data_IF_072276933732
#
_entry.id   IF_072276933732
#
_cell.length_a   1.000
_cell.length_b   1.000
_cell.length_c   1.000
_cell.angle_alpha   90.00
_cell.angle_beta   90.00
_cell.angle_gamma   90.00
#
_symmetry.space_group_name_H-M   'P 1'
#
loop_
_entity.id
_entity.type
_entity.pdbx_description
1 polymer ?
#
# COMPACT_ATOMS: atom_id res chain seq x y z
N UNK A 1 -24.98 30.80 -7.33
CA UNK A 1 -24.21 29.50 -6.90
C UNK A 1 -24.56 28.69 -6.07
N UNK A 2 -24.67 27.46 -6.76
CA UNK A 2 -25.19 26.14 -5.86
C UNK A 2 -24.21 26.00 -5.16
N UNK A 3 -24.51 25.93 -3.57
CA UNK A 3 -23.19 25.34 -2.50
C UNK A 3 -23.53 23.77 -2.30
N UNK A 4 -22.20 23.47 -2.90
CA UNK A 4 -21.79 21.99 -2.81
C UNK A 4 -22.06 21.41 -1.22
N UNK A 5 -23.01 20.55 -1.30
CA UNK A 5 -23.04 20.12 0.14
C UNK A 5 -21.76 19.59 0.91
N UNK A 6 -21.32 20.04 1.70
CA UNK A 6 -20.32 19.86 2.72
C UNK A 6 -20.18 18.45 2.70
N UNK A 7 -19.02 17.89 2.49
CA UNK A 7 -17.81 16.84 2.39
C UNK A 7 -17.30 16.49 3.40
N UNK A 8 -17.81 15.62 4.42
CA UNK A 8 -17.52 14.63 5.67
C UNK A 8 -16.46 13.25 5.38
N UNK A 9 -15.36 13.51 5.78
CA UNK A 9 -14.65 12.13 5.68
C UNK A 9 -14.65 11.74 7.21
N UNK A 10 -14.94 10.25 7.30
CA UNK A 10 -14.59 9.08 8.43
C UNK A 10 -13.42 8.59 8.63
N UNK A 11 -12.82 8.29 9.49
CA UNK A 11 -11.55 7.85 9.84
C UNK A 11 -11.96 6.90 10.84
N UNK A 12 -11.76 5.76 10.60
CA UNK A 12 -11.70 4.75 11.99
C UNK A 12 -10.60 3.92 12.35
N UNK A 13 -9.95 4.25 13.56
CA UNK A 13 -8.84 3.83 14.13
C UNK A 13 -7.63 5.04 13.85
N UNK A 14 -7.68 5.24 15.17
CA UNK A 14 -6.55 6.32 15.29
C UNK A 14 -4.99 6.41 15.83
N UNK A 15 -4.20 4.75 15.56
CA UNK A 15 -3.24 4.68 15.15
C UNK A 15 -2.90 4.88 14.15
N UNK A 16 -1.05 4.61 13.75
CA UNK A 16 -0.23 5.61 12.92
C UNK A 16 -0.91 5.52 11.78
N UNK A 17 -1.31 4.44 11.00
CA UNK A 17 -2.17 5.03 9.67
C UNK A 17 -3.35 6.13 9.71
N UNK A 18 -3.97 6.08 10.46
CA UNK A 18 -5.08 7.10 10.78
C UNK A 18 -4.56 8.34 11.18
N UNK A 19 -3.71 8.46 11.79
CA UNK A 19 -3.20 9.98 12.41
C UNK A 19 -2.48 10.36 11.62
N UNK A 20 -2.24 9.83 10.03
CA UNK A 20 -1.30 10.15 9.13
C UNK A 20 -2.39 10.65 8.22
N UNK A 21 -3.32 9.93 8.49
CA UNK A 21 -4.21 10.36 7.03
C UNK A 21 -5.24 11.00 7.52
N UNK A 22 -5.71 11.39 8.85
CA UNK A 22 -5.84 13.14 9.70
C UNK A 22 -4.54 14.32 9.08
N UNK A 23 -3.54 13.89 9.24
CA UNK A 23 -2.45 14.59 8.81
C UNK A 23 -2.29 15.12 7.18
N UNK A 24 -2.58 14.41 6.28
CA UNK A 24 -2.81 14.11 5.13
C UNK A 24 -4.12 14.92 4.53
N UNK A 25 -5.02 14.65 4.74
CA UNK A 25 -6.38 15.44 4.61
C UNK A 25 -6.55 17.01 5.39
N UNK A 26 -6.05 17.15 6.55
CA UNK A 26 -5.75 18.27 7.16
C UNK A 26 -4.70 19.34 6.59
N UNK A 27 -3.87 18.88 5.44
CA UNK A 27 -2.99 19.08 4.98
C UNK A 27 -3.56 19.75 3.16
N UNK A 28 -4.04 18.83 2.58
CA UNK A 28 -4.86 19.04 1.66
C UNK A 28 -6.16 20.12 1.80
N UNK A 29 -6.90 19.93 2.90
CA UNK A 29 -7.69 20.55 2.56
C UNK A 29 -9.43 20.39 1.88
N UNK A 30 -9.23 19.27 1.18
CA UNK A 30 -10.17 18.28 0.18
C UNK A 30 -11.77 18.54 0.70
N UNK A 31 -11.84 18.09 2.39
CA UNK A 31 -13.09 17.37 2.89
C UNK A 31 -13.47 18.99 3.60
N UNK A 32 -14.87 19.39 3.75
CA UNK A 32 -15.13 20.31 4.80
C UNK A 32 -14.79 19.69 6.35
N UNK A 33 -15.08 18.49 6.48
CA UNK A 33 -14.54 18.40 8.03
C UNK A 33 -14.31 16.55 7.88
N UNK A 34 -13.68 16.31 8.94
CA UNK A 34 -13.09 15.08 9.40
C UNK A 34 -14.03 14.36 10.55
N UNK A 35 -14.28 13.37 10.86
CA UNK A 35 -14.44 12.30 11.89
C UNK A 35 -13.81 11.55 12.20
N UNK A 36 -12.96 11.24 13.58
CA UNK A 36 -12.01 10.14 13.75
C UNK A 36 -12.52 9.38 15.10
N UNK A 37 -12.99 8.61 14.14
CA UNK A 37 -13.14 7.12 15.57
C UNK A 37 -12.06 6.68 16.15
N UNK A 38 -11.69 7.24 17.58
CA UNK A 38 -10.78 6.00 18.86
C UNK A 38 -11.77 4.77 19.89
N UNK A 39 -12.49 4.79 19.11
CA UNK A 39 -13.80 3.32 19.37
C UNK A 39 -13.09 3.58 21.22
N UNK A 40 -12.50 3.83 21.86
CA UNK A 40 -12.67 3.66 23.51
C UNK A 40 -12.24 5.34 23.86
N UNK A 41 -12.54 5.55 25.37
CA UNK A 41 -12.11 6.56 26.00
C UNK A 41 -10.20 6.01 26.18
N UNK A 42 -9.82 7.42 25.74
CA UNK A 42 -8.68 7.36 25.58
C UNK A 42 -7.96 8.91 26.54
N UNK A 43 -6.21 9.31 27.18
CA UNK A 43 -5.89 9.61 27.73
C UNK A 43 -6.40 10.36 29.06
N UNK A 44 -6.30 11.25 29.36
CA UNK A 44 -6.69 11.56 30.73
C UNK A 44 -7.58 13.12 30.30
N UNK A 45 -7.39 13.74 29.66
CA UNK A 45 -8.45 14.74 28.84
C UNK A 45 -7.71 14.85 27.39
N UNK A 46 -8.47 15.95 26.73
CA UNK A 46 -8.77 16.14 24.86
C UNK A 46 -7.54 16.53 24.81
N UNK A 47 -6.86 17.18 25.62
CA UNK A 47 -5.64 18.01 25.80
C UNK A 47 -4.29 16.49 25.13
N UNK A 48 -4.59 15.19 25.62
CA UNK A 48 -3.62 14.23 25.52
C UNK A 48 -4.12 13.50 24.14
N UNK A 49 -5.25 13.77 23.29
CA UNK A 49 -5.10 13.47 21.52
C UNK A 49 -4.43 14.27 21.31
N UNK A 50 -5.08 15.53 21.54
CA UNK A 50 -4.39 16.88 20.84
C UNK A 50 -2.66 16.56 20.61
N UNK A 51 -1.74 16.29 22.01
CA UNK A 51 -0.55 16.31 22.11
C UNK A 51 -0.26 14.71 21.59
N UNK A 52 -0.92 13.68 20.87
CA UNK A 52 -0.89 12.69 19.92
C UNK A 52 -1.06 13.11 18.46
N UNK A 53 -1.80 14.07 18.42
CA UNK A 53 -1.95 14.31 16.80
C UNK A 53 -0.96 15.68 16.42
N UNK A 54 -0.27 16.17 17.24
CA UNK A 54 1.08 17.19 16.90
C UNK A 54 1.95 16.51 16.70
N UNK A 55 2.45 15.38 17.39
CA UNK A 55 3.97 15.23 17.51
C UNK A 55 3.93 13.47 17.09
N UNK A 56 4.96 13.45 15.94
CA UNK A 56 5.06 12.47 15.27
C UNK A 56 7.26 12.13 15.63
N UNK A 57 7.31 10.87 16.18
CA UNK A 57 8.62 10.68 16.00
C UNK A 57 9.35 10.68 14.69
N UNK A 58 8.82 10.08 13.71
CA UNK A 58 9.41 10.04 12.61
C UNK A 58 9.27 10.82 11.87
N UNK A 59 7.88 11.90 11.50
CA UNK A 59 7.52 13.19 10.85
C UNK A 59 7.83 14.45 11.58
N UNK A 60 8.70 14.76 12.71
CA UNK A 60 8.28 15.83 13.65
C UNK A 60 7.00 16.28 13.88
N UNK A 61 6.85 17.61 13.97
CA UNK A 61 5.97 17.88 14.73
C UNK A 61 4.42 18.43 13.72
N UNK A 62 3.33 18.42 13.34
CA UNK A 62 2.43 18.48 12.70
C UNK A 62 2.76 19.65 11.84
N UNK A 63 2.59 20.88 12.57
CA UNK A 63 2.96 22.06 11.71
C UNK A 63 4.04 22.19 11.15
N UNK A 64 5.08 21.65 11.76
CA UNK A 64 6.02 22.23 10.79
C UNK A 64 6.24 21.07 9.84
N UNK A 65 5.69 19.83 9.95
CA UNK A 65 5.50 18.79 8.87
C UNK A 65 4.72 20.15 7.61
N UNK A 66 3.77 20.32 8.25
CA UNK A 66 2.60 21.01 6.72
C UNK A 66 3.39 22.44 6.43
N UNK A 67 4.25 22.92 7.68
CA UNK A 67 4.27 24.72 7.08
C UNK A 67 5.83 24.42 7.34
N UNK A 68 6.64 23.89 7.46
CA UNK A 68 8.00 24.33 7.85
C UNK A 68 8.51 25.03 9.02
N UNK A 69 10.26 25.63 9.35
CA UNK A 69 10.26 26.16 10.30
C UNK A 69 9.80 27.09 11.06
N UNK A 70 9.30 28.11 10.28
CA UNK A 70 8.23 29.40 11.04
C UNK A 70 7.11 28.67 11.36
N UNK A 71 6.68 27.53 11.32
CA UNK A 71 5.26 26.91 11.58
C UNK A 71 4.86 27.05 13.26
N UNK A 72 3.73 27.99 13.57
CA UNK A 72 2.89 28.09 14.66
C UNK A 72 1.90 27.09 14.33
N UNK A 73 1.43 26.52 15.89
CA UNK A 73 0.47 25.24 15.97
C UNK A 73 -0.60 25.48 15.42
N UNK A 74 -1.15 24.39 13.96
CA UNK A 74 -2.64 24.77 13.46
C UNK A 74 -3.61 24.07 13.90
N UNK A 75 -3.54 23.89 15.14
CA UNK A 75 -4.80 22.97 15.81
C UNK A 75 -5.24 24.43 16.63
N UNK A 76 -6.61 24.63 16.65
CA UNK A 76 -7.56 26.42 16.97
C UNK A 76 -8.84 25.62 17.54
N UNK A 77 -9.54 26.51 18.03
CA UNK A 77 -11.28 25.73 18.26
C UNK A 77 -10.94 24.92 18.90
N UNK A 78 -10.76 24.52 20.18
CA UNK A 78 -10.90 23.85 20.73
C UNK A 78 -12.06 23.04 21.89
N UNK A 79 -12.94 22.22 21.77
CA UNK A 79 -14.08 22.16 22.38
C UNK A 79 -13.66 20.48 23.01
N UNK A 80 -13.64 20.44 24.47
CA UNK A 80 -13.78 18.87 24.83
C UNK A 80 -14.87 18.76 24.87
N UNK A 81 -16.43 19.49 25.80
CA UNK A 81 -17.29 18.93 25.86
C UNK A 81 -18.19 18.70 24.29
N UNK A 82 -17.63 18.95 23.16
CA UNK A 82 -17.99 18.88 21.94
C UNK A 82 -17.10 17.41 21.39
N UNK A 83 -15.99 17.62 21.77
CA UNK A 83 -14.65 16.89 21.74
C UNK A 83 -14.80 16.63 19.89
N UNK A 84 -14.46 18.08 19.68
CA UNK A 84 -13.97 18.80 18.35
C UNK A 84 -13.03 20.00 18.44
N UNK A 85 -12.16 19.86 17.50
CA UNK A 85 -10.95 20.64 17.08
C UNK A 85 -10.84 21.22 15.85
N UNK A 86 -10.31 22.10 15.13
CA UNK A 86 -9.96 22.54 13.93
C UNK A 86 -8.30 21.78 13.88
N UNK A 87 -8.44 21.52 12.69
CA UNK A 87 -6.72 20.98 12.27
C UNK A 87 -6.27 21.40 10.97
N UNK A 88 -5.39 22.85 11.08
CA UNK A 88 -5.24 23.62 9.93
C UNK A 88 -6.48 24.18 9.06
N UNK A 89 -7.32 24.35 9.64
CA UNK A 89 -8.62 25.18 9.60
C UNK A 89 -9.65 23.78 8.54
N UNK A 90 -9.48 22.83 9.16
CA UNK A 90 -10.60 22.04 8.84
C UNK A 90 -11.32 21.08 9.86
N UNK A 91 -11.86 21.04 9.94
CA UNK A 91 -12.85 20.88 11.19
C UNK A 91 -12.87 19.50 11.65
N UNK A 92 -12.76 19.00 12.73
CA UNK A 92 -12.30 17.68 13.32
C UNK A 92 -13.40 17.30 14.21
N UNK A 93 -14.05 16.36 14.89
CA UNK A 93 -14.46 15.41 15.35
C UNK A 93 -14.02 14.22 16.21
N UNK A 94 -13.93 13.96 17.17
CA UNK A 94 -13.21 12.69 17.96
C UNK A 94 -14.05 12.11 18.75
N UNK A 95 -14.71 10.48 18.29
CA UNK A 95 -15.26 9.65 18.39
C UNK A 95 -14.76 8.65 19.61
N UNK A 96 -15.43 8.52 20.82
CA UNK A 96 -14.33 7.76 21.94
C UNK A 96 -15.20 6.32 22.42
N UNK A 97 -16.34 6.11 21.57
CA UNK A 97 -17.22 5.41 22.10
C UNK A 97 -17.68 3.91 21.81
N UNK A 98 -17.52 3.32 20.52
CA UNK A 98 -17.66 2.59 19.37
C UNK A 98 -16.36 2.24 19.01
N UNK A 99 -16.23 0.30 19.53
CA UNK A 99 -15.59 -0.49 18.45
C UNK A 99 -16.10 -1.35 17.24
N UNK A 100 -17.16 -1.34 17.65
CA UNK A 100 -17.87 -2.10 16.48
C UNK A 100 -18.21 -0.99 15.26
N UNK A 101 -17.57 -1.17 13.78
CA UNK A 101 -18.35 -0.49 12.85
C UNK A 101 -19.62 -0.03 12.91
N UNK A 102 -20.72 -0.98 13.16
CA UNK A 102 -22.34 -0.78 13.10
C UNK A 102 -22.92 0.04 13.81
N UNK A 103 -21.99 0.25 15.00
CA UNK A 103 -22.06 1.55 16.20
C UNK A 103 -21.67 2.85 15.93
N UNK A 104 -21.19 2.78 15.15
CA UNK A 104 -20.51 4.35 15.21
C UNK A 104 -20.96 5.36 14.19
N UNK A 105 -21.82 6.07 14.54
CA UNK A 105 -22.97 6.65 14.28
C UNK A 105 -22.22 7.49 12.99
N UNK A 106 -21.89 7.44 11.92
CA UNK A 106 -21.69 8.01 10.40
C UNK A 106 -22.56 8.86 10.08
N UNK A 107 -24.36 8.44 10.14
CA UNK A 107 -25.03 9.23 9.31
C UNK A 107 -25.17 10.66 9.88
N UNK A 108 -25.73 10.94 11.38
CA UNK A 108 -25.39 11.57 12.02
C UNK A 108 -23.86 12.63 12.27
N UNK A 109 -23.11 11.89 11.10
CA UNK A 109 -22.00 13.39 11.43
C UNK A 109 -21.88 13.07 9.35
N UNK A 110 -22.90 12.73 8.69
CA UNK A 110 -22.46 12.75 7.29
C UNK A 110 -21.38 12.26 6.72
N UNK A 111 -20.84 11.44 7.41
CA UNK A 111 -19.54 10.44 6.99
C UNK A 111 -19.90 9.84 5.91
N UNK A 112 -19.86 10.06 4.57
CA UNK A 112 -20.44 9.13 3.60
C UNK A 112 -19.34 8.10 3.21
N UNK A 113 -18.24 8.53 3.49
CA UNK A 113 -16.61 8.34 3.07
C UNK A 113 -15.71 7.88 4.50
N UNK A 114 -15.61 6.61 4.39
CA UNK A 114 -14.98 6.42 5.63
C UNK A 114 -13.52 5.43 5.15
N UNK A 115 -12.30 5.39 5.90
CA UNK A 115 -11.09 4.97 6.02
C UNK A 115 -11.25 4.49 7.21
N UNK A 116 -11.20 2.65 6.95
CA UNK A 116 -10.85 2.15 8.10
C UNK A 116 -9.37 1.66 8.08
N UNK A 117 -8.51 2.19 9.39
CA UNK A 117 -7.15 2.11 9.40
C UNK A 117 -6.85 1.55 10.90
N UNK A 118 -7.98 0.36 11.05
CA UNK A 118 -8.19 -0.15 11.95
C UNK A 118 -6.82 -1.58 11.91
N UNK A 119 -7.25 -2.07 10.97
CA UNK A 119 -6.21 -3.39 10.20
C UNK A 119 -7.14 -4.49 11.03
N UNK A 120 -7.95 -4.22 11.39
CA UNK A 120 -8.96 -5.34 11.98
C UNK A 120 -10.36 -6.26 11.39
N UNK A 121 -10.97 -4.85 10.86
CA UNK A 121 -11.85 -5.35 9.63
C UNK A 121 -11.63 -5.59 8.23
N UNK A 122 -10.58 -6.68 7.96
CA UNK A 122 -10.28 -7.11 6.57
C UNK A 122 -10.69 -8.00 5.78
N UNK A 123 -11.86 -8.60 6.60
CA UNK A 123 -12.48 -9.89 5.84
C UNK A 123 -13.67 -8.80 4.78
N UNK A 124 -14.18 -8.99 3.63
CA UNK A 124 -15.33 -8.49 3.25
C UNK A 124 -16.40 -9.28 2.79
N UNK A 125 -16.03 -10.30 2.74
CA UNK A 125 -17.14 -11.29 2.83
C UNK A 125 -18.00 -11.39 4.45
N UNK A 126 -17.23 -11.56 5.58
CA UNK A 126 -18.18 -11.15 6.74
C UNK A 126 -19.21 -10.09 6.93
N UNK A 127 -20.68 -10.54 7.30
CA UNK A 127 -21.97 -10.01 7.66
C UNK A 127 -21.79 -8.84 8.92
N UNK A 128 -22.76 -7.88 8.65
CA UNK A 128 -22.63 -6.85 9.52
C UNK A 128 -23.31 -7.55 11.39
N UNK A 129 -23.50 -8.41 11.21
CA UNK A 129 -23.79 -9.34 12.38
C UNK A 129 -22.28 -9.65 12.99
N UNK A 130 -21.01 -9.60 12.51
CA UNK A 130 -20.35 -10.77 13.26
C UNK A 130 -19.85 -10.01 14.48
N UNK A 131 -20.00 -11.13 15.74
CA UNK A 131 -19.74 -10.71 17.13
C UNK A 131 -18.39 -9.76 16.98
N UNK A 132 -17.46 -9.84 16.57
CA UNK A 132 -16.08 -9.27 16.62
C UNK A 132 -16.09 -7.70 15.57
N UNK A 133 -16.98 -7.69 14.87
CA UNK A 133 -17.36 -6.50 14.13
C UNK A 133 -16.92 -6.69 12.70
N UNK A 134 -17.63 -6.10 11.28
CA UNK A 134 -16.68 -5.85 10.40
C UNK A 134 -17.37 -4.90 9.43
N UNK A 135 -16.46 -5.26 8.30
CA UNK A 135 -15.81 -3.87 7.47
C UNK A 135 -17.45 -3.25 6.99
N UNK A 136 -18.54 -4.07 6.84
CA UNK A 136 -20.01 -3.45 5.89
C UNK A 136 -20.26 -3.29 7.20
N UNK A 137 -20.01 -3.18 8.71
CA UNK A 137 -21.09 -2.75 9.93
C UNK A 137 -20.81 -0.58 9.21
N UNK A 138 -19.80 -0.30 8.70
CA UNK A 138 -19.50 0.72 8.39
C UNK A 138 -20.42 1.45 7.49
N UNK A 139 -21.20 0.69 6.60
CA UNK A 139 -22.47 1.24 5.49
C UNK A 139 -23.70 0.62 6.28
N UNK A 140 -23.70 -0.42 7.26
CA UNK A 140 -25.00 -0.03 8.16
C UNK A 140 -25.27 1.10 9.52
N UNK A 141 -23.92 1.54 9.50
CA UNK A 141 -23.67 2.92 10.40
C UNK A 141 -24.05 3.66 9.36
N UNK A 142 -23.78 4.07 8.32
CA UNK A 142 -24.60 5.50 7.03
C UNK A 142 -23.31 5.30 6.17
N UNK A 143 -22.27 4.95 6.43
CA UNK A 143 -21.25 5.05 4.86
C UNK A 143 -21.72 4.72 3.72
N UNK A 144 -21.35 5.42 2.66
CA UNK A 144 -21.19 4.66 1.42
C UNK A 144 -20.65 4.02 1.05
N UNK A 145 -19.10 4.31 1.25
CA UNK A 145 -17.88 3.73 0.20
C UNK A 145 -17.21 4.09 1.45
N UNK A 146 -16.37 2.58 1.57
CA UNK A 146 -15.52 2.41 2.75
C UNK A 146 -14.15 1.90 2.37
N UNK A 147 -13.26 2.26 2.51
CA UNK A 147 -11.48 2.32 2.42
C UNK A 147 -10.86 1.44 3.35
N UNK A 148 -10.40 0.29 2.99
CA UNK A 148 -9.35 -0.60 4.27
C UNK A 148 -8.25 -0.52 4.01
N UNK A 149 -7.79 0.58 4.88
CA UNK A 149 -5.95 0.65 4.47
C UNK A 149 -5.07 -0.80 4.70
N UNK A 150 -5.45 -1.47 4.11
CA UNK A 150 -4.87 -2.32 4.32
C UNK A 150 -5.28 -4.00 3.04
N UNK A 151 -4.52 -4.88 2.83
CA UNK A 151 -5.33 -5.77 1.93
C UNK A 151 -6.26 -6.47 2.68
N UNK A 152 -7.34 -7.03 2.01
CA UNK A 152 -8.45 -8.05 2.38
C UNK A 152 -7.81 -9.24 2.76
N UNK A 153 -8.32 -10.00 3.67
CA UNK A 153 -7.63 -11.84 3.93
C UNK A 153 -9.49 -12.44 4.20
N UNK A 154 -9.62 -12.68 2.77
CA UNK A 154 -10.59 -13.68 2.26
C UNK A 154 -9.76 -15.32 3.36
N UNK A 155 -10.97 -16.00 3.58
CA UNK A 155 -10.25 -17.13 3.73
C UNK A 155 -10.25 -18.12 2.19
N UNK A 156 -9.41 -18.95 2.16
CA UNK A 156 -9.01 -19.74 0.90
C UNK A 156 -10.43 -20.60 0.78
N UNK A 157 -10.29 -20.27 -0.76
CA UNK A 157 -11.58 -20.92 -1.70
C UNK A 157 -13.15 -19.93 -1.96
N UNK A 158 -12.83 -18.61 -1.16
CA UNK A 158 -13.80 -17.72 -0.86
C UNK A 158 -13.59 -16.38 -1.68
N UNK A 159 -14.35 -16.55 -2.72
CA UNK A 159 -14.55 -15.54 -3.78
C UNK A 159 -14.49 -14.30 -3.15
N UNK A 160 -13.69 -12.38 -3.85
CA UNK A 160 -14.27 -11.67 -3.75
C UNK A 160 -15.72 -11.09 -3.56
N UNK A 161 -16.27 -10.49 -2.95
CA UNK A 161 -17.86 -9.89 -2.94
C UNK A 161 -18.16 -9.29 -4.07
N UNK A 162 -18.68 -9.17 -4.87
CA UNK A 162 -18.83 -8.16 -6.47
C UNK A 162 -18.91 -6.92 -5.69
N UNK A 163 -19.62 -6.75 -4.61
CA UNK A 163 -19.57 -5.13 -4.44
C UNK A 163 -17.80 -4.43 -3.52
N UNK A 164 -16.92 -5.20 -3.79
CA UNK A 164 -15.32 -5.33 -3.25
C UNK A 164 -14.34 -5.19 -4.18
N UNK A 165 -13.73 -4.27 -4.12
CA UNK A 165 -12.40 -4.19 -5.24
C UNK A 165 -10.92 -3.96 -4.36
N UNK A 166 -9.87 -4.41 -5.06
CA UNK A 166 -8.54 -3.81 -4.31
C UNK A 166 -7.94 -3.50 -5.86
N UNK A 167 -7.58 -2.04 -5.34
CA UNK A 167 -6.84 -1.04 -6.48
C UNK A 167 -5.61 -0.72 -5.56
N UNK A 168 -4.79 -0.08 -6.23
CA UNK A 168 -3.11 0.85 -6.36
C UNK A 168 -3.54 1.83 -7.51
N UNK A 169 -3.47 2.76 -6.88
CA UNK A 169 -3.81 4.45 -7.98
C UNK A 169 -2.73 4.61 -8.67
N UNK A 170 -2.42 4.80 -10.04
CA UNK A 170 -1.58 4.74 -10.88
C UNK A 170 -1.48 2.92 -11.79
N UNK A 171 -2.14 1.96 -11.23
CA UNK A 171 -1.83 0.73 -11.64
C UNK A 171 -3.27 0.46 -12.32
N UNK A 172 -4.33 0.15 -11.25
CA UNK A 172 -5.26 -0.08 -11.66
C UNK A 172 -6.70 0.20 -10.83
N UNK A 173 -6.57 1.67 -10.68
CA UNK A 173 -7.49 2.52 -9.99
C UNK A 173 -8.97 2.65 -10.49
N UNK A 174 -8.62 2.34 -12.28
CA UNK A 174 -10.04 2.30 -12.95
C UNK A 174 -10.52 1.02 -12.97
N UNK A 175 -10.36 0.18 -12.22
CA UNK A 175 -10.97 -1.14 -11.67
C UNK A 175 -12.21 -0.21 -10.64
N UNK A 176 -11.59 0.26 -10.44
CA UNK A 176 -13.55 0.78 -9.56
C UNK A 176 -14.64 1.65 -10.14
N UNK A 177 -15.16 0.43 -9.95
CA UNK A 177 -16.93 1.27 -10.42
C UNK A 177 -17.30 1.72 -9.46
N UNK A 178 -17.66 3.12 -9.46
CA UNK A 178 -18.63 3.50 -8.24
C UNK A 178 -19.61 3.28 -8.24
N UNK A 179 -20.73 2.65 -8.90
CA UNK A 179 -22.43 2.32 -8.49
C UNK A 179 -21.80 0.84 -8.07
N UNK A 180 -20.88 -0.03 -8.27
CA UNK A 180 -20.70 -1.67 -8.00
C UNK A 180 -19.99 -1.60 -6.44
N UNK A 181 -18.81 -1.17 -6.81
CA UNK A 181 -18.10 -1.28 -5.45
C UNK A 181 -18.25 -0.47 -4.26
N UNK A 182 -18.53 -0.41 -2.89
CA UNK A 182 -18.94 0.25 -1.81
C UNK A 182 -17.51 -0.41 -0.99
N UNK A 183 -17.06 -1.52 -0.95
CA UNK A 183 -15.99 -1.87 0.07
C UNK A 183 -14.67 -1.79 -0.68
N UNK A 184 -13.71 -0.99 -0.65
CA UNK A 184 -12.36 -0.54 -1.53
C UNK A 184 -11.18 -1.35 -0.73
N UNK A 185 -10.43 -2.36 -0.79
CA UNK A 185 -8.72 -2.61 -0.28
C UNK A 185 -7.82 -1.49 -1.17
N UNK A 186 -7.19 -0.78 -0.23
CA UNK A 186 -6.12 0.49 -1.00
C UNK A 186 -4.94 -0.94 -0.53
N UNK A 187 -4.72 -1.57 -0.94
CA UNK A 187 -3.92 -2.86 -1.04
C UNK A 187 -2.91 -2.51 0.02
N UNK A 188 -1.41 -2.76 0.31
CA UNK A 188 -0.36 -2.53 1.37
C UNK A 188 0.70 -1.54 0.29
N UNK A 189 1.25 -1.29 1.31
CA UNK A 189 2.67 -0.05 1.00
C UNK A 189 3.19 -0.74 0.03
N UNK A 190 3.95 -2.50 0.63
CA UNK A 190 4.65 -3.06 -0.58
C UNK A 190 3.97 -3.55 -1.65
N UNK A 191 2.73 -3.64 -1.98
CA UNK A 191 2.02 -4.00 -2.83
C UNK A 191 2.11 -2.87 -3.96
N UNK A 192 1.58 -1.90 -3.78
CA UNK A 192 1.49 -0.31 -4.02
C UNK A 192 3.48 -0.53 -4.92
N UNK A 193 3.99 -0.14 -3.43
CA UNK A 193 5.58 -0.33 -4.42
C UNK A 193 5.86 -1.22 -5.66
N UNK A 194 5.77 -2.37 -5.00
CA UNK A 194 5.98 -3.38 -6.04
C UNK A 194 5.31 -3.46 -7.29
N UNK A 195 4.08 -3.24 -7.19
CA UNK A 195 3.25 -2.56 -8.45
C UNK A 195 3.86 -1.67 -9.72
N UNK A 196 4.50 -0.48 -9.09
CA UNK A 196 4.93 0.24 -9.52
C UNK A 196 5.85 -0.12 -10.33
N UNK A 197 6.71 -0.88 -9.63
CA UNK A 197 8.10 -1.33 -10.30
C UNK A 197 7.57 -2.39 -10.84
N UNK A 198 6.91 -3.06 -11.34
CA UNK A 198 6.57 -4.22 -12.49
C UNK A 198 5.58 -4.11 -13.27
N UNK A 199 4.89 -2.98 -13.17
CA UNK A 199 3.95 -2.72 -14.28
C UNK A 199 4.83 -1.59 -15.45
N UNK A 200 6.11 -0.83 -15.39
CA UNK A 200 6.58 -0.30 -16.90
C UNK A 200 7.17 -1.21 -17.55
N UNK A 201 7.74 -2.82 -17.06
CA UNK A 201 7.87 -3.86 -16.86
C UNK A 201 7.30 -4.68 -17.72
N UNK A 202 6.45 -4.66 -17.67
CA UNK A 202 5.38 -5.31 -18.30
C UNK A 202 4.97 -4.93 -19.41
N UNK A 203 4.52 -3.56 -19.12
CA UNK A 203 4.03 -3.01 -20.35
C UNK A 203 4.97 -2.48 -21.60
N UNK A 204 6.57 -2.51 -21.45
CA UNK A 204 7.05 -2.68 -22.22
C UNK A 204 8.24 -4.14 -22.89
N UNK A 205 7.88 -4.76 -22.13
CA UNK A 205 8.63 -6.45 -22.29
C UNK A 205 7.15 -7.32 -22.59
N UNK A 206 6.21 -7.34 -22.51
CA UNK A 206 5.01 -7.90 -22.95
C UNK A 206 5.56 -9.00 -21.33
N UNK A 207 3.99 -9.27 -21.25
CA UNK A 207 4.40 -10.73 -20.28
C UNK A 207 4.78 -11.86 -20.55
N UNK A 208 4.71 -11.90 -21.60
CA UNK A 208 5.21 -13.78 -22.28
C UNK A 208 6.65 -13.43 -22.19
N UNK A 209 7.44 -12.08 -22.23
CA UNK A 209 8.98 -12.35 -22.36
C UNK A 209 9.36 -12.44 -20.55
N UNK A 210 8.66 -12.22 -20.01
CA UNK A 210 8.65 -12.47 -18.13
C UNK A 210 8.51 -13.76 -18.04
N UNK A 211 9.55 -14.34 -17.52
CA UNK A 211 10.07 -15.88 -17.25
C UNK A 211 9.63 -16.04 -15.83
N UNK A 212 10.26 -15.31 -14.85
CA UNK A 212 9.67 -15.14 -13.28
C UNK A 212 10.22 -13.96 -12.97
N UNK A 213 9.53 -13.94 -11.91
CA UNK A 213 10.60 -12.58 -10.68
C UNK A 213 10.27 -13.21 -9.31
N UNK A 214 11.10 -12.40 -8.40
CA UNK A 214 11.18 -12.62 -6.92
C UNK A 214 11.38 -11.38 -6.55
N UNK A 215 11.01 -11.17 -5.01
CA UNK A 215 11.06 -9.88 -4.49
C UNK A 215 11.77 -10.47 -2.70
N UNK A 216 12.50 -9.20 -2.32
CA UNK A 216 12.65 -9.60 -1.01
C UNK A 216 12.43 -8.05 -0.59
N UNK A 217 11.28 -7.50 0.30
CA UNK A 217 11.51 -6.48 0.97
C UNK A 217 12.04 -6.28 2.03
N UNK A 218 13.44 -5.16 2.59
CA UNK A 218 13.87 -4.91 3.35
C UNK A 218 12.96 -3.85 4.11
N UNK A 219 11.98 -4.04 4.77
CA UNK A 219 11.18 -3.27 5.67
C UNK A 219 11.38 -2.82 6.81
N UNK A 220 11.09 -1.57 6.85
CA UNK A 220 11.10 -0.87 8.82
C UNK A 220 10.34 -1.82 9.43
N UNK A 221 10.79 -1.38 10.63
CA UNK A 221 9.91 -1.87 11.83
C UNK A 221 8.24 -1.44 11.77
N UNK A 222 7.61 -2.09 12.09
CA UNK A 222 5.78 -2.04 12.57
C UNK A 222 5.49 -1.73 13.69
N UNK A 223 3.80 -0.63 13.84
CA UNK A 223 3.90 -1.62 15.25
C UNK A 223 2.99 -3.28 15.92
N UNK A 224 3.25 -4.41 14.66
CA UNK A 224 2.90 -5.27 15.30
C UNK A 224 4.10 -6.08 15.44
N UNK A 225 5.58 -5.58 15.32
CA UNK A 225 6.66 -6.02 15.88
C UNK A 225 6.57 -5.62 17.78
N UNK A 226 7.58 -5.96 18.26
CA UNK A 226 7.71 -6.08 19.99
C UNK A 226 8.67 -5.26 20.11
N UNK A 227 8.87 -4.22 21.05
CA UNK A 227 9.57 -3.50 21.35
C UNK A 227 10.91 -4.56 22.52
N UNK A 228 10.64 -5.09 23.20
CA UNK A 228 11.30 -6.45 23.45
C UNK A 228 10.80 -7.51 23.63
N UNK A 229 11.39 -9.01 23.98
CA UNK A 229 10.94 -10.22 23.73
C UNK A 229 8.93 -10.31 24.69
N UNK A 230 8.34 -10.82 24.72
CA UNK A 230 7.18 -11.10 24.25
C UNK A 230 6.23 -12.49 24.23
N UNK A 231 5.75 -13.06 25.58
CA UNK A 231 5.24 -14.43 25.28
C UNK A 231 4.29 -14.14 23.70
N UNK A 232 3.99 -15.25 23.21
CA UNK A 232 2.83 -15.30 22.44
C UNK A 232 1.89 -15.06 22.76
N UNK A 233 1.09 -14.96 22.07
CA UNK A 233 -0.38 -15.31 21.70
C UNK A 233 -1.02 -16.58 21.44
N UNK A 234 -1.91 -17.28 22.27
CA UNK A 234 -2.50 -18.15 21.73
C UNK A 234 -2.71 -18.40 20.32
N UNK A 235 -2.36 -19.82 19.82
CA UNK A 235 -2.73 -19.48 18.03
C UNK A 235 -1.37 -19.30 16.99
N UNK A 236 -0.13 -18.67 17.68
CA UNK A 236 1.00 -17.56 17.24
C UNK A 236 1.34 -18.57 16.02
N UNK A 237 1.22 -18.49 14.96
CA UNK A 237 2.12 -18.93 13.98
C UNK A 237 3.78 -18.44 13.75
N UNK A 238 4.14 -17.46 14.30
CA UNK A 238 5.49 -17.01 13.80
C UNK A 238 5.99 -16.23 14.96
N UNK A 239 7.10 -17.29 15.73
CA UNK A 239 7.43 -16.86 16.96
C UNK A 239 8.38 -15.86 17.11
N UNK A 240 9.14 -15.72 15.75
CA UNK A 240 10.01 -13.94 15.32
C UNK A 240 9.33 -13.12 15.50
N UNK A 241 8.32 -13.17 15.28
CA UNK A 241 7.15 -11.57 16.00
C UNK A 241 7.27 -10.86 17.05
N UNK A 242 7.54 -12.28 18.27
CA UNK A 242 7.67 -12.11 19.55
C UNK A 242 9.04 -11.28 20.21
N UNK A 243 9.97 -11.46 19.22
CA UNK A 243 11.89 -10.79 19.68
C UNK A 243 11.69 -9.61 19.30
N UNK A 244 12.41 -8.98 20.31
CA UNK A 244 12.62 -7.35 20.32
C UNK A 244 12.63 -6.97 18.67
N UNK A 245 12.36 -5.58 18.35
CA UNK A 245 12.62 -5.24 16.59
C UNK A 245 13.70 -4.47 16.77
N UNK A 246 14.13 -3.78 17.85
CA UNK A 246 15.43 -3.10 18.32
C UNK A 246 16.75 -3.47 17.91
N UNK A 247 17.24 -4.75 17.78
CA UNK A 247 18.30 -5.66 17.61
C UNK A 247 17.92 -6.76 17.11
N UNK A 248 17.16 -7.11 15.89
CA UNK A 248 16.98 -7.80 15.25
C UNK A 248 16.78 -8.23 13.82
N UNK A 249 17.23 -8.78 12.86
CA UNK A 249 16.70 -8.98 11.11
C UNK A 249 15.73 -9.89 11.30
N UNK A 250 13.96 -9.64 11.58
CA UNK A 250 13.20 -10.90 12.03
C UNK A 250 12.66 -10.62 10.42
N UNK A 251 12.87 -12.11 10.04
CA UNK A 251 12.34 -13.01 8.59
C UNK A 251 10.95 -13.00 9.01
N UNK A 252 10.04 -12.46 8.13
CA UNK A 252 8.12 -13.01 7.48
C UNK A 252 7.78 -12.82 6.23
N UNK A 253 6.88 -13.72 6.53
CA UNK A 253 5.81 -13.77 4.83
C UNK A 253 5.31 -12.41 4.73
N UNK A 254 4.83 -12.23 3.19
CA UNK A 254 4.19 -11.41 2.90
C UNK A 254 3.12 -11.50 2.03
N UNK A 255 1.91 -11.10 1.59
CA UNK A 255 1.23 -10.94 0.84
C UNK A 255 0.89 -10.66 -0.62
N UNK A 256 2.16 -9.93 -0.66
CA UNK A 256 2.43 -8.75 -2.10
C UNK A 256 1.91 -10.17 -3.25
N UNK A 257 2.73 -11.21 -3.43
CA UNK A 257 2.19 -11.55 -4.12
C UNK A 257 1.36 -12.57 -4.74
N UNK A 258 0.19 -12.59 -4.15
CA UNK A 258 -1.14 -13.17 -3.85
C UNK A 258 -1.89 -11.69 -4.45
N UNK A 259 -1.75 -10.00 -4.01
CA UNK A 259 -2.06 -9.13 -4.07
C UNK A 259 -1.82 -8.58 -5.37
N UNK A 260 -0.44 -8.86 -5.95
CA UNK A 260 -0.55 -8.51 -6.79
C UNK A 260 -1.03 -8.85 -8.22
N UNK A 261 -1.61 -10.20 -8.30
CA UNK A 261 -3.02 -11.28 -9.18
C UNK A 261 -4.11 -10.18 -9.33
N UNK A 262 -4.07 -9.21 -8.21
CA UNK A 262 -5.69 -9.05 -7.46
C UNK A 262 -5.66 -7.25 -8.52
N UNK A 263 -4.28 -6.76 -8.90
CA UNK A 263 -4.00 -5.15 -9.20
C UNK A 263 -3.38 -5.21 -10.57
N UNK A 264 -2.68 -6.43 -10.72
CA UNK A 264 -1.99 -6.83 -12.43
C UNK A 264 -2.33 -7.82 -12.62
N UNK A 265 -3.30 -8.23 -13.19
CA UNK A 265 -4.10 -9.60 -13.27
C UNK A 265 -3.18 -10.73 -14.23
N UNK A 266 -2.27 -10.26 -15.03
CA UNK A 266 -1.50 -10.63 -15.84
C UNK A 266 0.46 -11.31 -14.89
N UNK A 267 0.37 -11.03 -13.78
CA UNK A 267 1.18 -11.65 -12.55
C UNK A 267 0.65 -12.85 -12.27
N UNK A 268 -0.78 -13.50 -12.40
CA UNK A 268 -0.90 -14.90 -12.51
C UNK A 268 -0.36 -15.83 -13.12
N UNK A 269 0.33 -15.87 -14.09
CA UNK A 269 1.08 -16.74 -15.48
C UNK A 269 2.59 -16.27 -14.82
N UNK A 270 3.02 -15.89 -14.28
CA UNK A 270 4.76 -15.60 -13.70
C UNK A 270 4.59 -16.26 -12.65
N UNK A 271 5.30 -16.97 -12.33
CA UNK A 271 6.09 -17.96 -11.15
C UNK A 271 7.00 -16.69 -10.28
N UNK A 272 5.90 -16.17 -9.17
CA UNK A 272 6.13 -15.44 -8.25
C UNK A 272 6.67 -15.56 -6.86
N UNK A 273 8.23 -15.26 -6.10
CA UNK A 273 7.84 -15.44 -4.92
C UNK A 273 8.01 -14.00 -4.40
N UNK A 274 7.80 -14.01 -2.93
CA UNK A 274 8.17 -12.41 -2.32
C UNK A 274 8.14 -13.08 -0.90
N UNK A 275 9.39 -12.45 -0.89
CA UNK A 275 9.92 -12.85 0.97
C UNK A 275 9.65 -11.10 1.66
N UNK A 276 9.72 -11.06 2.82
CA UNK A 276 10.14 -10.12 3.57
C UNK A 276 11.00 -10.43 5.24
N UNK A 277 11.84 -9.01 5.57
CA UNK A 277 12.60 -9.03 6.19
C UNK A 277 12.24 -8.02 6.64
N UNK A 278 11.90 -7.89 8.32
CA UNK A 278 12.23 -6.90 9.35
C UNK A 278 13.32 -6.02 9.90
N UNK A 279 13.80 -4.73 10.01
CA UNK A 279 14.87 -4.13 10.38
C UNK A 279 14.75 -3.03 11.17
N UNK A 280 15.21 -2.73 12.37
CA UNK A 280 15.43 -1.98 13.42
C UNK A 280 15.60 -0.14 12.78
N UNK A 281 14.80 0.08 11.79
CA UNK A 281 14.36 1.17 11.19
C UNK A 281 12.87 1.59 11.32
N UNK A 282 12.90 3.26 11.57
CA UNK A 282 11.13 3.26 12.05
C UNK A 282 10.15 3.62 10.58
N UNK A 283 10.81 4.01 9.90
CA UNK A 283 10.34 4.06 8.51
C UNK A 283 11.42 4.23 7.39
N UNK A 284 10.95 4.16 5.76
CA UNK A 284 12.02 3.94 4.91
C UNK A 284 11.97 2.44 4.59
N UNK A 285 11.51 1.90 3.70
CA UNK A 285 11.77 0.52 2.91
C UNK A 285 11.93 0.23 1.63
N UNK A 286 12.94 -0.72 1.53
CA UNK A 286 13.26 -1.32 -0.03
C UNK A 286 12.53 -2.43 -0.49
N UNK A 287 12.39 -2.20 -1.54
CA UNK A 287 12.21 -3.34 -2.83
C UNK A 287 13.05 -3.90 -3.29
N UNK A 288 14.05 -5.40 -3.32
CA UNK A 288 15.11 -5.76 -4.12
C UNK A 288 13.85 -7.21 -5.17
N UNK A 289 13.93 -6.16 -6.57
CA UNK A 289 13.43 -7.36 -7.56
C UNK A 289 14.08 -7.60 -8.28
N UNK A 290 13.95 -8.86 -8.41
CA UNK A 290 14.65 -9.92 -9.41
C UNK A 290 13.94 -10.19 -10.49
N UNK A 291 13.72 -9.76 -11.65
CA UNK A 291 13.11 -10.16 -12.94
C UNK A 291 14.08 -11.46 -14.05
N UNK A 292 13.27 -12.23 -14.34
CA UNK A 292 14.36 -13.05 -15.30
C UNK A 292 13.23 -12.87 -17.06
N UNK A 293 14.02 -12.22 -17.77
CA UNK A 293 13.56 -12.28 -19.14
C UNK A 293 14.17 -12.69 -20.06
N UNK A 294 13.44 -13.36 -21.22
CA UNK A 294 13.32 -14.13 -22.20
C UNK A 294 14.51 -12.81 -23.29
N UNK A 295 15.42 -12.83 -23.94
CA UNK A 295 16.45 -12.01 -24.60
C UNK A 295 15.52 -12.65 -26.13
N UNK A 296 15.23 -11.69 -26.89
CA UNK A 296 14.82 -11.93 -28.49
C UNK A 296 15.89 -11.90 -29.48
N UNK A 297 15.72 -13.07 -30.21
CA UNK A 297 16.98 -12.82 -30.99
C UNK A 297 16.99 -11.70 -32.11
N UNK A 298 18.10 -10.99 -32.30
CA UNK A 298 18.28 -10.30 -33.55
C UNK A 298 17.65 -8.86 -32.82
N UNK A 299 17.78 -8.99 -31.30
CA UNK A 299 17.20 -7.49 -30.81
C UNK A 299 18.56 -6.77 -29.99
N UNK A 300 18.55 -5.46 -29.93
CA UNK A 300 19.13 -4.99 -28.39
C UNK A 300 19.17 -6.43 -27.21
N UNK A 301 20.11 -6.12 -26.53
CA UNK A 301 19.69 -7.44 -25.49
C UNK A 301 19.46 -6.47 -24.08
N UNK A 302 19.06 -6.94 -23.54
CA UNK A 302 18.33 -6.33 -22.09
C UNK A 302 20.09 -6.04 -20.98
N UNK A 303 20.29 -5.29 -20.61
CA UNK A 303 20.98 -4.22 -19.89
C UNK A 303 20.31 -3.00 -19.32
N UNK A 304 21.55 -2.61 -18.15
CA UNK A 304 21.21 -1.98 -16.98
C UNK A 304 20.56 -0.38 -18.15
N UNK A 305 21.34 -0.08 -19.31
CA UNK A 305 20.59 1.58 -19.73
C UNK A 305 19.31 1.29 -20.64
N UNK A 306 18.65 -0.51 -20.32
CA UNK A 306 17.13 -0.43 -21.16
C UNK A 306 16.70 -0.08 -20.19
N UNK A 307 16.72 -1.29 -18.91
CA UNK A 307 15.58 -1.05 -17.84
C UNK A 307 15.94 0.14 -17.27
N UNK A 308 16.63 0.78 -17.15
CA UNK A 308 16.93 2.22 -16.77
C UNK A 308 15.76 3.49 -17.64
N UNK A 309 16.31 3.44 -18.91
CA UNK A 309 15.74 4.28 -19.84
C UNK A 309 13.75 3.90 -19.69
N UNK A 310 13.48 2.17 -19.26
CA UNK A 310 11.92 2.02 -19.23
C UNK A 310 11.32 2.73 -17.92
N UNK A 311 11.99 3.01 -16.44
CA UNK A 311 11.72 3.44 -15.12
C UNK A 311 11.88 5.04 -15.67
N UNK A 312 12.67 5.53 -16.58
CA UNK A 312 12.76 6.84 -16.81
C UNK A 312 11.41 7.82 -17.27
N UNK A 313 11.25 6.51 -18.78
CA UNK A 313 10.10 7.33 -19.45
C UNK A 313 8.88 7.11 -18.66
N UNK A 314 8.75 6.13 -17.89
CA UNK A 314 7.19 5.89 -16.81
C UNK A 314 7.65 7.25 -15.75
N UNK A 315 8.40 7.04 -15.31
CA UNK A 315 8.54 8.85 -14.71
C UNK A 315 7.80 9.72 -15.13
N UNK A 316 8.61 10.14 -16.82
CA UNK A 316 8.22 11.13 -17.26
C UNK A 316 6.83 10.89 -17.89
N UNK A 317 6.13 10.07 -17.82
CA UNK A 317 4.78 9.44 -18.28
C UNK A 317 3.45 9.53 -17.39
N UNK A 318 4.25 9.61 -15.81
CA UNK A 318 3.48 9.55 -14.82
C UNK A 318 3.37 10.54 -14.54
N UNK A 319 2.01 11.42 -14.60
CA UNK A 319 1.91 13.13 -14.03
C UNK A 319 1.11 13.04 -12.42
N UNK A 320 0.98 11.91 -11.86
CA UNK A 320 0.80 11.86 -10.53
C UNK A 320 1.78 11.78 -9.64
N UNK A 321 2.79 11.14 -10.01
CA UNK A 321 4.19 11.29 -9.39
C UNK A 321 4.27 10.30 -8.47
N UNK A 322 3.58 9.27 -8.91
CA UNK A 322 4.05 7.86 -8.28
C UNK A 322 5.13 7.00 -8.24
N UNK A 323 5.91 7.22 -9.83
CA UNK A 323 7.01 6.63 -10.00
C UNK A 323 8.19 7.91 -9.94
N UNK A 324 9.28 7.58 -9.37
CA UNK A 324 10.32 8.50 -9.20
C UNK A 324 11.75 7.55 -9.85
N UNK A 325 12.47 8.38 -10.63
CA UNK A 325 13.40 7.54 -11.20
C UNK A 325 14.63 8.13 -10.40
N UNK A 326 16.05 7.87 -10.17
CA UNK A 326 17.26 8.54 -9.61
C UNK A 326 18.50 7.97 -9.62
N UNK A 327 19.38 8.17 -10.49
CA UNK A 327 20.95 7.80 -10.35
C UNK A 327 21.63 8.18 -9.23
N UNK A 328 21.36 9.13 -7.77
CA UNK A 328 21.35 9.07 -7.29
C UNK A 328 21.56 8.10 -6.03
N UNK A 329 22.58 7.98 -5.55
CA UNK A 329 22.85 6.89 -3.95
C UNK A 329 22.28 6.96 -2.91
N UNK A 330 20.99 6.75 -2.68
CA UNK A 330 20.23 6.88 -1.39
C UNK A 330 20.36 5.86 -0.28
N UNK A 331 19.99 6.47 0.65
CA UNK A 331 20.31 5.25 1.78
C UNK A 331 18.44 5.65 2.75
N UNK A 332 18.14 4.99 3.57
CA UNK A 332 16.31 4.21 4.02
C UNK A 332 16.01 6.10 4.29
N UNK A 333 16.74 6.50 5.05
CA UNK A 333 16.78 8.09 5.24
C UNK A 333 15.90 9.10 4.45
N UNK A 334 16.41 9.01 3.08
CA UNK A 334 16.64 10.36 1.65
C UNK A 334 15.14 9.99 1.07
N UNK A 335 14.61 9.10 1.28
CA UNK A 335 13.05 8.44 0.85
C UNK A 335 11.91 8.72 1.84
N UNK A 336 12.24 9.13 2.78
CA UNK A 336 11.55 9.82 4.04
C UNK A 336 10.75 10.54 4.37
N UNK A 337 9.36 10.64 3.70
CA UNK A 337 8.58 12.33 3.53
C UNK A 337 8.80 12.18 2.04
N UNK A 338 9.53 11.77 1.27
CA UNK A 338 9.30 12.14 -0.43
C UNK A 338 7.58 12.02 -1.26
N UNK A 339 7.34 13.13 -1.46
CA UNK A 339 5.91 13.24 -1.75
C UNK A 339 5.41 12.10 -2.47
N UNK A 340 4.34 11.48 -2.45
CA UNK A 340 3.48 10.85 -3.41
C UNK A 340 4.22 9.60 -4.03
N UNK A 341 5.57 9.38 -4.01
CA UNK A 341 6.24 8.41 -4.73
C UNK A 341 5.78 6.90 -3.80
N UNK A 342 5.22 6.19 -4.76
CA UNK A 342 4.87 4.58 -4.74
C UNK A 342 6.14 4.05 -4.60
N UNK A 343 6.85 4.43 -5.75
CA UNK A 343 8.41 3.68 -5.55
C UNK A 343 9.49 4.54 -6.05
N UNK A 344 10.50 4.87 -5.91
CA UNK A 344 11.69 5.56 -6.40
C UNK A 344 12.65 4.91 -6.74
N UNK A 345 12.86 4.47 -7.76
CA UNK A 345 13.62 3.40 -8.36
C UNK A 345 15.38 4.11 -8.48
N UNK A 346 16.03 3.05 -8.07
CA UNK A 346 17.25 3.63 -8.05
C UNK A 346 18.33 2.96 -9.12
N UNK A 347 18.27 3.52 -10.09
CA UNK A 347 18.70 3.21 -11.13
C UNK A 347 20.54 3.19 -11.47
N UNK A 348 21.06 3.71 -10.73
CA UNK A 348 22.53 3.55 -10.36
C UNK A 348 23.28 1.97 -10.05
N UNK A 349 21.84 1.46 -8.88
CA UNK A 349 21.79 -0.23 -8.48
C UNK A 349 21.76 -0.87 -9.22
N UNK A 350 21.07 -0.76 -10.64
CA UNK A 350 20.57 -1.83 -11.51
C UNK A 350 21.54 -2.76 -11.88
N UNK A 351 21.15 -4.05 -11.45
CA UNK A 351 22.17 -4.70 -12.40
C UNK A 351 21.27 -5.71 -13.18
N UNK A 352 22.00 -6.50 -14.53
CA UNK A 352 21.73 -7.36 -15.68
C UNK A 352 22.82 -7.95 -15.32
N UNK A 353 22.33 -9.67 -15.86
CA UNK A 353 23.44 -10.34 -16.29
C UNK A 353 22.78 -11.36 -17.32
N UNK A 354 23.13 -12.17 -17.79
CA UNK A 354 22.99 -12.51 -19.16
C UNK A 354 23.25 -14.27 -19.13
N UNK A 355 22.41 -15.04 -19.23
CA UNK A 355 22.89 -16.18 -19.65
C UNK A 355 22.27 -16.78 -20.44
N UNK A 356 22.33 -18.47 -20.92
CA UNK A 356 21.80 -19.40 -21.52
C UNK A 356 21.27 -20.15 -20.48
N UNK A 357 20.09 -20.77 -20.50
CA UNK A 357 18.55 -21.56 -20.30
C UNK A 357 19.31 -22.88 -20.82
N UNK A 358 19.28 -23.90 -20.98
CA UNK A 358 18.68 -25.11 -21.66
C UNK A 358 17.76 -26.05 -21.12
N UNK A 359 16.62 -26.02 -22.15
CA UNK A 359 15.56 -26.55 -22.20
C UNK A 359 15.48 -27.80 -22.94
N UNK A 360 15.54 -28.96 -21.86
CA UNK A 360 15.00 -30.46 -23.03
C UNK A 360 13.10 -29.90 -23.35
N UNK A 361 13.07 -30.13 -24.89
CA UNK A 361 11.77 -30.43 -25.28
C UNK A 361 11.14 -31.60 -24.80
N UNK A 362 11.54 -32.79 -24.22
CA UNK A 362 10.93 -34.36 -23.87
C UNK A 362 10.29 -33.89 -22.41
N UNK A 363 10.56 -33.13 -22.25
CA UNK A 363 9.90 -32.14 -20.78
C UNK A 363 9.14 -30.97 -20.91
N UNK A 364 9.01 -30.37 -22.16
CA UNK A 364 7.86 -29.00 -21.84
C UNK A 364 6.90 -29.82 -22.77
N UNK A 365 5.76 -29.51 -21.90
CA UNK A 365 4.03 -29.61 -22.16
C UNK A 365 3.91 -29.46 -23.45
N UNK A 366 3.02 -30.12 -23.94
CA UNK A 366 2.70 -29.42 -25.36
C UNK A 366 2.99 -29.78 -26.56
N UNK A 367 4.26 -30.13 -26.71
CA UNK A 367 4.62 -30.46 -28.02
C UNK A 367 4.45 -31.38 -28.20
N UNK A 368 4.06 -31.81 -29.11
CA UNK A 368 3.47 -33.37 -29.78
C UNK A 368 4.83 -34.44 -30.30
N UNK A 369 4.74 -35.74 -30.03
CA UNK A 369 6.00 -36.80 -30.21
C UNK A 369 5.85 -36.98 -31.42
N UNK A 370 5.66 -36.69 -32.59
CA UNK A 370 5.82 -36.45 -33.89
C UNK A 370 6.83 -35.48 -34.21
N UNK A 371 6.00 -34.66 -33.44
CA UNK A 371 7.03 -32.65 -33.87
C UNK A 371 8.46 -33.20 -32.81
N UNK A 372 8.80 -34.08 -31.81
CA UNK A 372 9.86 -33.55 -30.97
C UNK A 372 10.54 -34.62 -31.88
N UNK A 373 9.84 -35.86 -32.79
CA UNK A 373 10.88 -36.78 -33.35
C UNK A 373 11.68 -36.14 -34.67
N UNK A 374 11.43 -35.25 -35.18
CA UNK A 374 11.61 -34.62 -36.48
C UNK A 374 12.71 -33.76 -35.94
N UNK A 375 12.70 -32.84 -34.46
CA UNK A 375 13.97 -32.04 -33.65
C UNK A 375 15.44 -32.91 -33.94
N UNK A 376 16.39 -32.22 -34.46
CA UNK A 376 17.81 -33.46 -34.37
C UNK A 376 18.39 -32.81 -33.15
N UNK A 377 17.87 -31.79 -32.07
CA UNK A 377 18.57 -31.59 -30.92
C UNK A 377 17.53 -31.27 -30.01
N UNK A 378 17.25 -32.15 -28.94
CA UNK A 378 16.06 -31.84 -28.29
C UNK A 378 16.23 -31.14 -26.54
N UNK A 379 17.45 -30.65 -26.86
CA UNK A 379 17.96 -29.54 -25.92
C UNK A 379 18.07 -27.99 -26.96
N UNK A 380 17.69 -27.40 -26.29
CA UNK A 380 17.71 -26.16 -26.50
C UNK A 380 18.04 -25.38 -25.95
N UNK A 381 18.28 -23.88 -26.68
CA UNK A 381 19.29 -22.99 -25.40
C UNK A 381 18.13 -21.43 -25.66
N UNK A 382 17.44 -21.00 -24.38
CA UNK A 382 17.31 -19.44 -24.40
C UNK A 382 18.48 -18.78 -23.92
N UNK A 383 18.68 -17.70 -24.41
CA UNK A 383 19.33 -16.67 -23.52
C UNK A 383 18.27 -15.82 -22.89
N UNK A 384 18.80 -16.01 -21.30
CA UNK A 384 17.45 -15.00 -20.50
C UNK A 384 18.83 -14.00 -19.35
N UNK A 385 17.99 -12.76 -19.38
CA UNK A 385 18.66 -11.35 -18.79
C UNK A 385 18.18 -11.60 -17.36
N UNK A 386 19.01 -11.62 -16.28
CA UNK A 386 18.47 -11.88 -15.34
C UNK A 386 18.67 -9.72 -14.60
N UNK A 387 17.40 -9.31 -14.21
CA UNK A 387 17.69 -7.76 -13.83
C UNK A 387 17.63 -7.76 -12.39
N UNK A 388 18.10 -7.17 -11.54
CA UNK A 388 18.12 -6.81 -10.11
C UNK A 388 17.96 -5.23 -9.83
N UNK A 389 16.63 -5.36 -9.42
CA UNK A 389 16.31 -3.24 -9.25
C UNK A 389 15.60 -2.89 -8.28
N UNK A 390 15.97 -2.13 -7.12
CA UNK A 390 15.73 -1.51 -6.42
C UNK A 390 14.63 -0.39 -6.11
N UNK A 391 13.90 -0.76 -5.83
CA UNK A 391 13.25 0.17 -5.56
C UNK A 391 12.37 0.41 -3.59
N UNK A 392 12.75 2.05 -3.57
CA UNK A 392 12.54 2.56 -1.94
C UNK A 392 11.24 2.96 -2.18
N UNK A 393 10.36 2.95 -0.70
CA UNK A 393 9.23 3.51 -0.29
C UNK A 393 9.60 3.97 1.39
N UNK A 394 8.81 5.02 1.31
CA UNK A 394 8.27 5.47 2.46
C UNK A 394 6.78 4.76 3.10
N UNK A 395 7.19 3.37 3.55
CA UNK A 395 5.86 2.63 4.02
C UNK A 395 4.89 3.40 4.92
N UNK A 396 5.15 4.45 5.10
CA UNK A 396 3.98 5.19 5.69
C UNK A 396 3.24 6.71 4.98
N UNK A 397 3.61 7.64 5.68
CA UNK A 397 3.25 8.92 4.95
C UNK A 397 3.52 9.33 3.67
N UNK A 398 4.70 9.19 2.93
CA UNK A 398 5.01 9.87 1.69
C UNK A 398 4.58 8.91 0.66
N UNK A 399 4.55 8.07 0.77
CA UNK A 399 3.91 6.92 0.11
C UNK A 399 2.72 6.60 0.19
N UNK A 400 1.95 5.70 1.15
CA UNK A 400 1.00 4.86 1.11
C UNK A 400 -0.02 5.52 1.80
N UNK A 401 0.14 6.39 2.20
CA UNK A 401 -1.15 7.32 2.99
C UNK A 401 -1.20 8.16 2.59
N UNK A 402 -0.26 8.76 1.46
CA UNK A 402 -0.61 9.65 0.37
C UNK A 402 -1.23 9.33 -0.82
N UNK A 403 -0.97 7.83 -1.09
CA UNK A 403 -1.53 7.38 -2.05
C UNK A 403 -3.24 6.94 -1.41
N UNK A 404 -3.23 6.62 -0.39
CA UNK A 404 -4.32 6.34 -0.07
C UNK A 404 -5.31 8.12 -0.02
N UNK A 405 -5.09 8.43 0.49
CA UNK A 405 -5.48 10.05 0.44
C UNK A 405 -5.72 10.60 -1.17
N UNK A 406 -5.28 10.58 -2.35
CA UNK A 406 -5.75 10.24 -3.46
C UNK A 406 -6.68 9.79 -3.79
N UNK A 407 -7.18 8.17 -3.51
CA UNK A 407 -7.56 7.00 -3.68
C UNK A 407 -8.87 7.82 -3.05
N UNK A 408 -8.85 8.11 -1.61
CA UNK A 408 -10.05 8.37 -1.05
C UNK A 408 -10.79 9.79 -1.53
N UNK A 409 -9.98 10.80 -2.00
CA UNK A 409 -10.60 11.91 -2.61
C UNK A 409 -10.88 11.57 -4.37
N UNK A 410 -10.16 10.63 -4.80
CA UNK A 410 -10.59 10.04 -6.38
C UNK A 410 -12.55 9.55 -6.27
N UNK A 411 -12.31 8.50 -5.12
CA UNK A 411 -13.61 7.60 -4.67
C UNK A 411 -14.53 9.14 -4.62
N UNK A 412 -14.28 10.07 -3.43
CA UNK A 412 -15.40 11.28 -2.87
C UNK A 412 -15.96 12.08 -3.93
N UNK A 413 -15.02 12.31 -4.88
CA UNK A 413 -15.20 13.31 -6.66
C UNK A 413 -16.13 12.26 -7.28
N UNK A 414 -16.00 10.95 -7.80
CA UNK A 414 -17.10 9.99 -7.97
C UNK A 414 -18.45 10.02 -7.77
N UNK A 415 -18.58 10.36 -6.08
CA UNK A 415 -19.76 10.39 -5.73
C UNK A 415 -20.35 11.68 -5.85
N UNK A 416 -20.23 12.47 -6.41
CA UNK A 416 -21.21 14.05 -6.89
C UNK A 416 -20.74 14.07 -8.24
#
# INVERSE_FOLDING_TARGET
>A
MNKKDPITLGINGFGRIGKLSLWHHAGRKYFDSIVVNVGREVGKSFQDIIHYIERDTTYGRLESFLKGYQAKSVISDVDEAAGSLNVNGVKVKILRNNRNPKNIEWAKHNAKIVVDTTGRFLDPSLGVNEPKGSIRGHIEAGAQKVIASAPFKLKEGVAMPEDSVTTVMGINDRDYDPVKHNIISNASCTTTCLSHMIKPLIDYFGIERILSASMATVHAATGSQQVLDRLPKTGAKDLRKNRSILNNIILTTTGAAKALQLVIPEMATIGFIAESVRIPTATGSLIILVMNFQEELNKKPIRRGMINSIYENAEKSNTNGYLLYTEKQNVSSDIIGTPKAAAVIEGHETHTRTGAININLEHVRGIDKNILDMIKDHVTSIQVTQAVIYGWYDNEMASYVNILGDRVVSIAESMH
#
